data_IF_494054293361
#
_entry.id   IF_494054293361
#
_cell.length_a   1.000
_cell.length_b   1.000
_cell.length_c   1.000
_cell.angle_alpha   90.00
_cell.angle_beta   90.00
_cell.angle_gamma   90.00
#
_symmetry.space_group_name_H-M   'P 1'
#
loop_
_entity.id
_entity.type
_entity.pdbx_description
1 polymer ?
#
# COMPACT_ATOMS: atom_id res chain seq x y z
N UNK A 1 21.35 10.85 -10.67
CA UNK A 1 20.21 9.88 -10.51
C UNK A 1 20.74 8.45 -10.54
N UNK A 2 20.84 8.04 -11.98
CA UNK A 2 21.74 7.05 -12.12
C UNK A 2 22.96 7.11 -11.71
N UNK A 3 23.39 7.34 -12.07
CA UNK A 3 25.04 7.51 -11.42
C UNK A 3 25.08 7.53 -9.57
N UNK A 4 24.17 7.91 -9.27
CA UNK A 4 24.34 8.30 -7.66
C UNK A 4 23.46 6.69 -7.49
N UNK A 5 22.65 5.85 -7.97
CA UNK A 5 22.38 4.55 -7.70
C UNK A 5 23.07 3.63 -8.18
N UNK A 6 24.53 3.55 -8.73
CA UNK A 6 25.21 2.89 -9.09
C UNK A 6 26.35 2.53 -7.84
N UNK A 7 26.03 3.40 -6.73
CA UNK A 7 27.47 4.06 -6.06
C UNK A 7 27.22 2.98 -4.92
N UNK A 8 27.80 2.34 -4.34
CA UNK A 8 27.55 1.78 -2.75
C UNK A 8 26.98 2.83 -1.65
N UNK A 9 27.55 4.06 -1.51
CA UNK A 9 26.51 5.08 -1.06
C UNK A 9 25.30 5.41 -1.69
N UNK A 10 24.86 5.18 -2.84
CA UNK A 10 24.07 5.82 -3.44
C UNK A 10 22.65 6.35 -2.92
N UNK A 11 21.88 5.16 -2.12
CA UNK A 11 20.66 5.35 -1.02
C UNK A 11 20.94 6.59 -0.38
N UNK A 12 22.08 6.58 0.29
CA UNK A 12 22.38 7.89 1.27
C UNK A 12 22.27 9.17 0.23
N UNK A 13 22.95 9.21 -0.68
CA UNK A 13 23.19 10.55 -2.06
C UNK A 13 21.74 11.40 -1.82
N UNK A 14 20.56 10.08 -2.39
CA UNK A 14 19.90 10.14 -2.83
C UNK A 14 18.57 11.00 -1.65
N UNK A 15 18.60 10.26 -0.58
CA UNK A 15 18.16 10.76 0.66
C UNK A 15 18.60 12.08 0.89
N UNK A 16 19.90 12.62 0.64
CA UNK A 16 20.53 14.13 1.33
C UNK A 16 19.60 14.61 0.48
N UNK A 17 19.52 14.76 -0.55
CA UNK A 17 18.29 15.38 -1.40
C UNK A 17 17.01 15.51 -1.56
N UNK A 18 16.39 14.13 -0.73
CA UNK A 18 15.25 14.52 -1.36
C UNK A 18 13.89 15.58 -0.60
N UNK A 19 14.18 15.70 0.57
CA UNK A 19 13.52 17.23 1.20
C UNK A 19 13.57 18.09 0.70
N UNK A 20 14.48 18.01 -0.29
CA UNK A 20 14.62 19.43 -1.59
C UNK A 20 13.95 19.11 -3.19
N UNK A 21 13.15 17.84 -2.73
CA UNK A 21 12.74 17.45 -4.44
C UNK A 21 11.17 18.12 -4.47
N UNK A 22 10.37 18.16 -5.09
CA UNK A 22 8.71 18.81 -5.15
C UNK A 22 8.15 17.52 -5.99
N UNK A 23 7.64 16.95 -5.79
CA UNK A 23 6.44 16.43 -6.11
C UNK A 23 6.82 16.53 -8.13
N UNK A 24 6.27 17.95 -8.75
CA UNK A 24 6.74 18.03 -10.00
C UNK A 24 8.22 17.43 -10.53
N UNK A 25 9.20 17.81 -9.89
CA UNK A 25 10.36 17.56 -10.28
C UNK A 25 10.52 15.80 -9.82
N UNK A 26 10.08 15.27 -9.06
CA UNK A 26 9.84 13.48 -8.80
C UNK A 26 9.14 13.35 -9.82
N UNK A 27 7.75 13.53 -10.60
CA UNK A 27 7.27 13.46 -12.05
C UNK A 27 7.85 13.51 -13.14
N UNK A 28 8.57 14.79 -13.08
CA UNK A 28 9.43 15.03 -14.29
C UNK A 28 10.71 14.18 -14.50
N UNK A 29 11.48 13.90 -13.84
CA UNK A 29 12.14 12.50 -13.62
C UNK A 29 11.61 11.37 -14.13
N UNK A 30 10.85 10.90 -13.60
CA UNK A 30 10.03 9.42 -13.87
C UNK A 30 9.82 9.62 -15.55
N UNK A 31 9.05 10.50 -16.17
CA UNK A 31 8.44 10.59 -17.28
C UNK A 31 10.04 10.51 -18.00
N UNK A 32 11.50 11.02 -17.85
CA UNK A 32 12.37 10.74 -19.02
C UNK A 32 13.35 9.26 -18.75
N UNK A 33 12.74 8.70 -17.59
CA UNK A 33 13.12 7.46 -17.36
C UNK A 33 12.52 6.28 -18.23
N UNK A 34 13.49 5.22 -17.92
CA UNK A 34 13.13 4.04 -18.97
C UNK A 34 12.33 2.68 -17.58
N UNK A 35 11.69 1.92 -17.77
CA UNK A 35 11.68 1.51 -17.07
C UNK A 35 12.61 0.51 -16.01
N UNK A 36 13.74 -0.15 -16.70
CA UNK A 36 15.26 -0.05 -16.26
C UNK A 36 15.78 1.07 -15.53
N UNK A 37 15.68 1.94 -15.68
CA UNK A 37 15.62 2.99 -14.91
C UNK A 37 15.38 3.40 -13.77
N UNK A 38 13.94 3.41 -13.77
CA UNK A 38 12.64 3.44 -12.55
C UNK A 38 13.04 2.00 -11.31
N UNK A 39 13.31 0.66 -11.87
CA UNK A 39 13.55 -0.02 -11.23
C UNK A 39 15.05 0.46 -10.61
N UNK A 40 15.72 0.11 -11.57
CA UNK A 40 17.42 0.36 -10.78
C UNK A 40 17.47 1.00 -9.69
N UNK A 41 16.86 2.60 -9.79
CA UNK A 41 16.89 3.90 -9.33
C UNK A 41 16.02 3.58 -7.61
N UNK A 42 14.96 2.85 -8.31
CA UNK A 42 13.86 2.54 -6.73
C UNK A 42 14.66 1.04 -5.89
N UNK A 43 15.01 0.20 -6.69
CA UNK A 43 16.16 -0.59 -5.68
C UNK A 43 17.53 -0.13 -4.71
N UNK A 44 17.92 1.25 -5.77
CA UNK A 44 19.05 1.72 -4.59
C UNK A 44 18.48 2.58 -3.21
N UNK A 45 17.23 3.21 -3.68
CA UNK A 45 16.66 3.65 -2.26
C UNK A 45 16.09 2.78 -1.25
N UNK A 46 16.27 3.12 -0.40
CA UNK A 46 15.64 2.57 1.01
C UNK A 46 14.70 3.83 2.21
N UNK A 47 13.43 3.58 1.67
CA UNK A 47 12.65 4.27 2.98
C UNK A 47 11.57 3.12 3.56
N UNK A 48 11.66 3.18 5.00
CA UNK A 48 10.71 2.31 6.02
C UNK A 48 10.49 2.80 6.80
N UNK A 49 9.17 2.26 7.19
CA UNK A 49 8.37 2.82 8.37
C UNK A 49 7.85 2.09 9.26
N UNK A 50 7.85 2.16 10.55
CA UNK A 50 7.04 1.07 11.23
C UNK A 50 5.89 1.48 12.04
N UNK A 51 5.19 0.37 12.76
CA UNK A 51 4.10 0.53 13.90
C UNK A 51 4.47 -0.75 14.56
N UNK A 52 3.49 -1.94 14.16
CA UNK A 52 4.04 -3.53 14.70
C UNK A 52 5.38 -4.37 14.09
N UNK A 53 5.10 -3.98 12.58
CA UNK A 53 6.31 -4.99 12.07
C UNK A 53 6.77 -3.00 11.50
N UNK A 54 7.81 -3.37 10.51
CA UNK A 54 8.77 -2.91 9.90
C UNK A 54 8.96 -3.39 8.95
N UNK A 55 8.02 -2.45 7.68
CA UNK A 55 8.56 -2.58 5.82
C UNK A 55 9.15 -2.01 5.45
N UNK A 56 9.07 -1.93 4.18
CA UNK A 56 10.30 -1.06 2.86
C UNK A 56 11.60 -1.19 3.49
N UNK A 57 12.10 -2.58 4.52
CA UNK A 57 14.04 -2.76 4.63
C UNK A 57 13.99 -3.31 3.22
N UNK A 58 15.31 -3.53 3.06
CA UNK A 58 15.97 -4.04 2.04
C UNK A 58 15.51 -5.80 2.35
N UNK A 59 15.68 -6.66 1.23
CA UNK A 59 15.17 -8.02 1.25
C UNK A 59 13.88 -8.26 1.90
N UNK A 60 13.10 -7.34 1.71
CA UNK A 60 11.77 -7.57 2.53
C UNK A 60 10.92 -6.97 1.34
N UNK A 61 9.73 -7.99 1.24
CA UNK A 61 8.89 -7.67 0.25
C UNK A 61 7.46 -8.09 1.75
N UNK A 62 6.67 -7.35 2.23
CA UNK A 62 5.87 -7.06 2.77
C UNK A 62 4.26 -7.49 2.03
N UNK A 63 3.18 -8.23 3.08
CA UNK A 63 1.34 -8.02 2.06
C UNK A 63 0.80 -7.11 2.97
N UNK A 64 0.26 -6.47 2.12
CA UNK A 64 -1.46 -6.31 2.43
C UNK A 64 -2.89 -7.94 2.21
N UNK A 65 -3.00 -8.19 3.77
CA UNK A 65 -3.58 -9.34 3.57
C UNK A 65 -5.32 -8.46 3.42
N UNK A 66 -6.07 -8.44 2.36
CA UNK A 66 -6.99 -7.96 1.71
C UNK A 66 -8.48 -9.17 2.17
N UNK A 67 -8.77 -9.41 2.80
CA UNK A 67 -10.24 -10.48 3.52
C UNK A 67 -11.61 -10.13 3.54
N UNK A 68 -11.85 -8.88 1.66
CA UNK A 68 -12.78 -8.61 1.79
C UNK A 68 -13.93 -9.61 1.68
N UNK A 69 -15.01 -9.22 2.08
CA UNK A 69 -16.47 -10.35 1.88
C UNK A 69 -17.41 -9.36 1.43
N UNK A 70 -18.04 -10.02 0.29
CA UNK A 70 -19.24 -9.02 -0.40
C UNK A 70 -20.59 -8.35 0.76
N UNK A 71 -20.51 -8.66 1.85
CA UNK A 71 -21.30 -8.64 2.88
C UNK A 71 -20.92 -8.55 4.34
N UNK A 72 -19.72 -8.06 4.18
CA UNK A 72 -18.95 -7.99 5.31
C UNK A 72 -18.91 -9.34 6.81
N UNK A 73 -19.47 -10.68 6.39
CA UNK A 73 -19.50 -11.92 7.05
C UNK A 73 -18.52 -12.16 7.73
N UNK A 74 -18.94 -12.08 9.40
CA UNK A 74 -17.45 -12.23 10.28
C UNK A 74 -16.66 -13.75 9.85
N UNK A 75 -17.61 -14.52 9.95
CA UNK A 75 -16.81 -15.99 9.25
C UNK A 75 -16.09 -15.92 8.32
N UNK A 76 -16.59 -15.36 7.08
CA UNK A 76 -15.90 -15.16 5.55
C UNK A 76 -14.57 -14.83 5.92
N UNK A 77 -14.89 -13.51 6.48
CA UNK A 77 -13.91 -12.26 6.51
C UNK A 77 -12.48 -13.22 7.35
N UNK A 78 -12.73 -13.42 8.69
CA UNK A 78 -12.07 -14.53 9.16
C UNK A 78 -11.53 -16.03 8.29
N UNK A 79 -11.93 -16.37 7.56
CA UNK A 79 -11.73 -17.62 6.85
C UNK A 79 -10.92 -16.93 5.58
N UNK A 80 -10.73 -16.17 5.12
CA UNK A 80 -9.97 -15.25 4.50
C UNK A 80 -8.64 -14.42 5.16
N UNK A 81 -9.22 -14.30 6.37
CA UNK A 81 -7.57 -13.80 6.90
C UNK A 81 -6.69 -15.24 7.34
N UNK A 82 -7.19 -16.20 7.73
CA UNK A 82 -6.48 -17.24 8.25
C UNK A 82 -5.87 -18.06 6.99
N UNK A 83 -6.26 -18.07 6.12
CA UNK A 83 -6.29 -18.57 4.39
C UNK A 83 -4.82 -17.61 4.20
N UNK A 84 -4.64 -16.08 3.99
CA UNK A 84 -3.67 -15.49 3.76
C UNK A 84 -2.77 -15.65 5.01
N UNK A 85 -3.01 -16.25 5.93
CA UNK A 85 -2.07 -16.06 7.35
C UNK A 85 -1.05 -17.54 7.04
N UNK A 86 -1.81 -18.41 6.47
CA UNK A 86 -1.39 -19.83 6.13
C UNK A 86 -0.53 -19.78 5.13
N UNK A 87 -0.92 -18.73 4.33
CA UNK A 87 0.55 -18.40 2.99
C UNK A 87 1.31 -17.44 3.10
N UNK A 88 1.60 -16.87 4.69
CA UNK A 88 2.71 -15.98 5.02
C UNK A 88 2.33 -14.37 4.84
N UNK A 89 1.02 -14.19 4.41
CA UNK A 89 0.14 -13.14 4.03
C UNK A 89 -0.19 -11.96 5.56
N UNK A 90 0.02 -10.32 5.15
CA UNK A 90 -0.40 -9.49 6.32
C UNK A 90 0.49 -8.95 7.05
N UNK A 91 1.95 -9.11 6.70
CA UNK A 91 3.27 -8.32 7.70
C UNK A 91 2.74 -7.04 7.02
N UNK A 92 2.39 -6.15 6.30
CA UNK A 92 2.09 -5.05 6.16
C UNK A 92 0.53 -4.88 6.57
N UNK A 93 -0.37 -5.41 6.79
CA UNK A 93 -1.71 -5.24 7.23
C UNK A 93 -2.28 -6.08 7.36
N UNK A 94 -3.83 -6.32 8.18
CA UNK A 94 -4.68 -6.84 7.21
C UNK A 94 -6.17 -6.23 7.71
N UNK A 95 -6.00 -5.61 6.13
CA UNK A 95 -7.08 -4.25 5.78
C UNK A 95 -8.27 -5.02 4.85
N UNK A 96 -9.49 -4.16 5.37
CA UNK A 96 -10.85 -4.61 4.74
C UNK A 96 -11.32 -3.38 4.53
N UNK A 97 -11.68 -3.44 3.21
CA UNK A 97 -12.49 -2.77 2.80
C UNK A 97 -13.79 -2.99 2.94
N UNK A 98 -14.84 -2.03 3.75
CA UNK A 98 -15.97 -2.35 4.37
C UNK A 98 -16.89 -2.67 3.04
N UNK A 99 -17.65 -3.73 2.73
CA UNK A 99 -18.78 -3.21 2.19
C UNK A 99 -20.30 -2.25 2.19
N UNK A 100 -20.03 -1.64 3.41
CA UNK A 100 -20.90 -0.61 4.20
C UNK A 100 -20.01 0.68 4.89
N UNK A 101 -20.67 1.77 4.96
CA UNK A 101 -20.34 2.72 5.20
C UNK A 101 -20.80 3.08 6.95
N UNK A 102 -21.56 1.87 7.39
CA UNK A 102 -22.18 1.82 9.00
C UNK A 102 -20.38 1.79 9.77
N UNK A 103 -20.78 3.09 10.68
CA UNK A 103 -19.92 3.01 11.93
C UNK A 103 -19.26 2.21 12.66
N UNK A 104 -20.82 1.33 13.30
CA UNK A 104 -21.53 -0.04 13.52
C UNK A 104 -20.36 -1.11 13.16
N UNK A 105 -20.58 -1.85 11.91
CA UNK A 105 -20.15 -2.47 11.08
C UNK A 105 -18.39 -2.44 11.04
N UNK A 106 -18.00 -1.26 10.60
CA UNK A 106 -16.59 -1.18 10.77
C UNK A 106 -15.94 -1.47 12.28
N UNK A 107 -16.86 -0.50 13.43
CA UNK A 107 -16.45 -0.94 14.35
C UNK A 107 -16.68 -2.30 15.06
N UNK A 108 -17.14 -3.59 14.09
CA UNK A 108 -17.45 -4.73 14.47
C UNK A 108 -16.25 -5.53 13.85
N UNK A 109 -16.15 -5.41 12.49
CA UNK A 109 -14.75 -5.66 12.04
C UNK A 109 -13.56 -5.34 12.83
N UNK A 110 -13.24 -4.25 13.09
CA UNK A 110 -11.70 -3.97 13.78
C UNK A 110 -12.24 -4.72 15.18
N UNK A 111 -12.69 -4.67 16.10
CA UNK A 111 -13.27 -6.26 17.55
C UNK A 111 -12.71 -7.26 16.63
N UNK A 112 -13.17 -7.45 15.47
CA UNK A 112 -13.00 -9.07 15.23
C UNK A 112 -11.50 -9.25 14.69
N UNK A 113 -10.84 -8.14 14.05
CA UNK A 113 -9.35 -8.56 13.64
C UNK A 113 -8.59 -8.44 14.96
N UNK A 114 -8.51 -7.49 15.69
CA UNK A 114 -7.73 -7.28 16.94
C UNK A 114 -7.75 -8.43 18.10
N UNK A 115 -9.44 -9.51 17.74
CA UNK A 115 -9.35 -10.54 18.44
C UNK A 115 -8.48 -11.45 18.05
N UNK A 116 -8.60 -11.48 16.43
CA UNK A 116 -7.57 -12.44 16.06
C UNK A 116 -6.51 -12.37 16.23
N UNK A 117 -5.83 -11.02 16.09
CA UNK A 117 -4.51 -10.34 16.15
C UNK A 117 -4.04 -11.13 18.07
N UNK A 118 -4.94 -10.79 18.47
CA UNK A 118 -4.30 -10.53 19.74
C UNK A 118 -4.29 -12.34 20.46
N UNK A 119 -4.92 -13.02 19.95
CA UNK A 119 -5.30 -14.27 20.24
C UNK A 119 -4.14 -15.25 19.88
N UNK A 120 -3.85 -15.06 18.75
CA UNK A 120 -2.60 -15.55 18.31
C UNK A 120 -1.36 -14.99 18.47
N UNK A 121 -1.46 -13.62 19.19
CA UNK A 121 0.12 -12.80 19.30
C UNK A 121 0.46 -12.40 17.96
N UNK A 122 0.06 -12.36 16.80
CA UNK A 122 0.22 -11.68 15.48
C UNK A 122 0.57 -10.57 15.23
N UNK A 123 2.27 -9.91 15.01
CA UNK A 123 3.00 -8.85 15.24
C UNK A 123 2.48 -8.42 13.50
N UNK A 124 1.00 -7.81 13.68
CA UNK A 124 0.77 -7.42 12.46
C UNK A 124 -0.11 -5.78 13.11
N UNK A 125 -0.88 -5.27 11.84
CA UNK A 125 -1.53 -4.38 12.29
C UNK A 125 -3.03 -4.72 11.49
N UNK A 126 -3.82 -4.37 12.06
CA UNK A 126 -5.42 -4.10 11.56
C UNK A 126 -5.87 -2.58 10.94
N UNK A 127 -6.68 -2.96 9.90
CA UNK A 127 -7.34 -1.54 8.99
C UNK A 127 -8.51 -2.00 8.52
N UNK A 128 -9.61 -1.15 8.99
CA UNK A 128 -11.06 -0.59 8.33
C UNK A 128 -10.81 0.37 7.66
N UNK A 129 -11.13 0.16 6.39
CA UNK A 129 -10.67 1.38 5.14
C UNK A 129 -12.14 2.00 4.69
N UNK A 130 -12.40 2.96 5.89
CA UNK A 130 -13.23 3.72 6.04
C UNK A 130 -13.26 5.16 5.80
N UNK A 131 -14.17 6.01 5.61
CA UNK A 131 -13.24 7.34 5.77
C UNK A 131 -12.98 7.77 7.13
N UNK A 132 -12.19 8.79 6.85
CA UNK A 132 -11.53 8.84 8.50
C UNK A 132 -12.13 9.86 9.44
N UNK A 133 -13.54 10.13 9.12
CA UNK A 133 -14.20 10.92 9.85
C UNK A 133 -14.80 9.55 10.92
N UNK A 134 -15.18 8.55 10.19
CA UNK A 134 -15.78 7.39 10.93
C UNK A 134 -14.64 6.59 11.65
N UNK A 135 -13.24 6.77 11.43
CA UNK A 135 -12.49 6.26 12.41
C UNK A 135 -12.06 7.34 13.39
N UNK A 136 -12.05 8.21 13.37
CA UNK A 136 -11.74 9.22 14.01
C UNK A 136 -13.33 9.27 15.47
N UNK A 137 -14.07 9.03 14.66
CA UNK A 137 -15.55 8.63 15.61
C UNK A 137 -15.38 7.53 16.66
N UNK A 138 -14.12 5.95 16.02
CA UNK A 138 -14.36 4.81 16.35
C UNK A 138 -13.28 5.16 17.66
N UNK A 139 -12.45 5.69 17.82
CA UNK A 139 -11.56 6.43 18.00
C UNK A 139 -12.00 6.62 19.46
N UNK A 140 -12.76 8.16 19.35
CA UNK A 140 -13.43 8.76 20.77
C UNK A 140 -13.78 7.73 21.34
N UNK A 141 -14.68 6.54 20.79
CA UNK A 141 -15.59 5.57 21.44
C UNK A 141 -14.79 3.96 21.70
N UNK A 142 -13.62 4.14 22.02
CA UNK A 142 -12.53 3.61 22.30
C UNK A 142 -12.30 1.97 21.83
N UNK A 143 -12.58 2.03 19.92
CA UNK A 143 -12.39 1.04 19.03
C UNK A 143 -10.56 0.61 19.01
N UNK A 144 -10.33 -0.18 18.70
CA UNK A 144 -9.13 -0.74 18.73
C UNK A 144 -8.48 -0.45 17.08
N UNK A 145 -8.40 0.54 17.14
CA UNK A 145 -7.57 1.24 15.64
C UNK A 145 -6.18 1.04 15.82
N UNK A 146 -5.58 0.25 14.65
CA UNK A 146 -4.19 0.55 14.85
C UNK A 146 -3.95 1.41 13.81
N UNK A 147 -4.49 1.20 12.54
CA UNK A 147 -4.34 2.65 11.86
C UNK A 147 -5.51 2.91 11.20
N UNK A 148 -4.95 4.73 10.74
CA UNK A 148 -6.21 5.45 10.15
C UNK A 148 -6.05 5.39 8.71
N UNK A 149 -7.07 4.65 7.50
CA UNK A 149 -7.13 5.21 6.18
C UNK A 149 -7.23 6.40 6.00
N UNK A 150 -6.80 6.75 4.67
CA UNK A 150 -7.36 7.47 3.80
C UNK A 150 -7.12 7.62 2.44
N UNK A 151 -8.43 7.60 1.68
CA UNK A 151 -7.69 7.99 -0.05
C UNK A 151 -7.78 9.65 0.10
N UNK A 152 -6.43 9.67 -0.51
CA UNK A 152 -6.16 11.06 -0.69
C UNK A 152 -5.65 11.43 -2.19
N UNK A 153 -5.95 12.86 -3.08
CA UNK A 153 -5.18 13.05 -4.32
C UNK A 153 -4.33 14.53 -4.00
N UNK A 154 -3.95 14.77 -5.10
CA UNK A 154 -2.80 16.08 -5.39
C UNK A 154 -3.40 16.95 -5.60
N UNK A 155 -4.84 17.78 -5.79
CA UNK A 155 -5.08 18.29 -5.63
C UNK A 155 -6.39 18.68 -4.74
N UNK A 156 -6.46 20.17 -3.99
CA UNK A 156 -7.21 20.52 -3.05
C UNK A 156 -8.79 20.26 -3.63
N UNK A 157 -8.96 20.16 -4.94
CA UNK A 157 -10.66 20.02 -5.57
C UNK A 157 -10.70 18.49 -5.27
N UNK A 158 -9.96 17.40 -5.41
CA UNK A 158 -10.08 16.40 -5.67
C UNK A 158 -10.02 15.65 -3.83
N UNK A 159 -8.97 16.13 -3.25
CA UNK A 159 -9.56 15.97 -1.73
C UNK A 159 -10.56 15.82 -1.10
N UNK A 160 -11.06 17.28 -1.52
CA UNK A 160 -12.63 17.64 -0.92
C UNK A 160 -13.61 16.78 -1.78
N UNK A 161 -13.48 16.72 -2.88
CA UNK A 161 -14.21 15.20 -3.54
C UNK A 161 -14.18 14.06 -2.71
N UNK A 162 -13.39 13.52 -1.90
CA UNK A 162 -13.15 12.56 -1.68
C UNK A 162 -13.48 13.03 0.36
N UNK A 163 -14.23 14.60 0.57
CA UNK A 163 -14.63 14.71 1.54
C UNK A 163 -13.15 15.37 2.83
N UNK A 164 -12.40 15.13 2.41
CA UNK A 164 -11.22 15.40 3.05
C UNK A 164 -10.74 16.74 3.16
N UNK A 165 -9.80 17.19 3.84
CA UNK A 165 -8.87 18.52 4.06
C UNK A 165 -7.42 17.76 4.58
N UNK A 166 -6.57 18.60 4.97
CA UNK A 166 -5.44 18.38 5.33
C UNK A 166 -5.28 18.56 6.75
N UNK A 167 -6.45 18.96 7.38
CA UNK A 167 -6.63 19.56 8.76
C UNK A 167 -6.98 18.13 9.30
N UNK A 168 -8.25 17.75 8.75
CA UNK A 168 -8.70 16.34 8.80
C UNK A 168 -7.65 15.25 8.64
N UNK A 169 -7.11 15.51 7.96
CA UNK A 169 -5.97 14.03 8.12
C UNK A 169 -4.94 14.24 8.73
N UNK A 170 -4.56 15.13 9.24
CA UNK A 170 -3.74 15.61 10.42
C UNK A 170 -4.54 15.40 11.93
N UNK A 171 -5.77 15.51 12.35
CA UNK A 171 -6.61 15.10 13.39
C UNK A 171 -6.29 13.54 13.22
N UNK A 172 -6.83 12.79 12.34
CA UNK A 172 -6.81 11.32 11.93
C UNK A 172 -5.49 10.81 12.68
N UNK A 173 -4.76 11.29 12.22
CA UNK A 173 -3.07 10.76 12.64
C UNK A 173 -3.20 11.47 13.84
N UNK A 174 -3.52 12.40 14.71
CA UNK A 174 -2.67 12.52 15.74
C UNK A 174 -3.84 12.10 17.30
N UNK A 175 -4.59 11.68 16.60
CA UNK A 175 -5.61 11.00 17.19
C UNK A 175 -5.48 9.69 16.97
N UNK A 176 -5.03 8.82 16.56
CA UNK A 176 -4.44 7.07 16.18
C UNK A 176 -3.28 7.45 16.88
N UNK A 177 -2.26 7.80 16.17
CA UNK A 177 -1.15 8.11 17.46
C UNK A 177 -1.26 8.33 18.79
N UNK A 178 -1.82 9.18 19.62
CA UNK A 178 -2.17 9.19 20.76
C UNK A 178 -2.77 7.70 21.24
N UNK A 179 -3.21 6.61 20.44
CA UNK A 179 -3.44 5.54 21.49
C UNK A 179 -2.67 4.62 21.36
N UNK A 180 -1.20 5.19 21.26
CA UNK A 180 0.17 4.64 21.34
C UNK A 180 -0.01 2.81 21.15
N UNK A 181 -0.43 2.52 20.31
CA UNK A 181 -1.04 0.85 19.71
C UNK A 181 0.61 0.63 19.57
N UNK A 182 1.22 1.12 18.50
CA UNK A 182 2.45 0.29 17.98
C UNK A 182 3.55 -0.10 18.90
N UNK A 183 3.99 -1.06 18.68
CA UNK A 183 5.42 -1.83 19.56
C UNK A 183 6.84 -1.78 18.80
N UNK A 184 6.61 -1.42 17.42
CA UNK A 184 8.21 -1.03 16.99
C UNK A 184 8.33 0.41 16.57
N UNK A 185 7.28 0.66 16.24
CA UNK A 185 7.08 2.18 15.96
C UNK A 185 6.05 2.82 15.83
N UNK A 186 5.58 4.72 15.34
CA UNK A 186 4.33 5.10 15.55
C UNK A 186 3.71 5.70 14.39
N UNK A 187 4.52 5.12 12.81
CA UNK A 187 3.63 5.59 12.21
C UNK A 187 2.05 5.01 12.56
N UNK A 188 1.15 5.31 11.44
CA UNK A 188 -0.23 5.18 11.96
C UNK A 188 -1.22 5.22 10.99
N UNK A 189 -0.98 5.78 9.90
CA UNK A 189 -1.53 6.60 8.61
C UNK A 189 -1.42 5.54 7.70
N UNK A 190 -2.66 5.16 7.24
CA UNK A 190 -2.62 3.92 5.64
C UNK A 190 -3.14 4.97 4.74
N UNK A 191 -2.79 5.32 3.66
CA UNK A 191 -3.28 6.13 2.87
C UNK A 191 -3.75 5.63 1.16
N UNK A 192 -4.09 5.80 0.49
CA UNK A 192 -4.07 5.45 -1.08
C UNK A 192 -4.49 6.27 -1.66
N UNK A 193 -3.61 6.37 -2.82
CA UNK A 193 -3.53 7.07 -4.04
C UNK A 193 -4.23 6.25 -5.78
N UNK A 194 -3.93 7.13 -6.05
CA UNK A 194 -3.90 6.24 -7.46
C UNK A 194 -4.13 7.26 -8.94
N UNK A 195 -3.69 7.15 -10.10
CA UNK A 195 -3.41 7.62 -11.39
C UNK A 195 -4.86 7.92 -12.00
N UNK A 196 -5.60 9.05 -11.77
CA UNK A 196 -7.37 9.41 -12.87
C UNK A 196 -8.24 9.46 -11.71
N UNK A 197 -7.03 9.97 -10.73
CA UNK A 197 -8.38 10.27 -9.31
C UNK A 197 -8.82 11.68 -9.53
N UNK A 198 -7.80 12.24 -10.21
CA UNK A 198 -8.01 14.24 -10.01
C UNK A 198 -8.84 14.24 -11.40
N UNK A 199 -8.50 13.65 -12.22
CA UNK A 199 -9.10 13.65 -13.64
C UNK A 199 -10.80 13.31 -13.42
N UNK A 200 -11.22 11.81 -12.97
CA UNK A 200 -12.37 12.06 -12.81
C UNK A 200 -12.60 12.65 -11.84
N UNK A 201 -12.81 13.17 -10.51
CA UNK A 201 -13.01 14.31 -9.92
C UNK A 201 -13.08 16.14 -11.21
N UNK A 202 -12.60 16.16 -12.45
CA UNK A 202 -12.29 17.03 -13.05
C UNK A 202 -11.63 17.98 -11.85
N UNK A 203 -10.92 17.48 -11.13
CA UNK A 203 -9.97 18.47 -10.30
C UNK A 203 -8.35 18.55 -11.01
N UNK A 204 -8.29 18.11 -11.99
CA UNK A 204 -6.78 18.37 -12.87
C UNK A 204 -6.39 19.34 -13.91
N UNK A 205 -6.91 20.40 -13.31
CA UNK A 205 -6.85 22.11 -14.28
C UNK A 205 -5.87 22.43 -13.01
N UNK A 206 -4.94 22.60 -13.59
CA UNK A 206 -3.45 23.75 -13.13
C UNK A 206 -3.61 25.22 -13.42
N UNK A 207 -2.53 25.94 -13.04
CA UNK A 207 -2.58 27.24 -13.25
C UNK A 207 -3.18 27.60 -15.11
N UNK A 208 -3.70 28.97 -15.17
CA UNK A 208 -4.42 29.41 -16.12
C UNK A 208 -5.87 28.26 -16.99
N UNK A 209 -6.11 27.18 -16.37
CA UNK A 209 -6.76 26.40 -16.41
C UNK A 209 -6.55 24.82 -17.23
N UNK A 210 -5.31 25.10 -17.38
CA UNK A 210 -4.49 23.70 -18.53
C UNK A 210 -4.48 22.53 -17.22
N UNK A 211 -5.02 21.49 -18.34
CA UNK A 211 -4.42 20.27 -17.75
C UNK A 211 -3.25 19.77 -17.72
N UNK A 212 -3.12 19.36 -16.53
CA UNK A 212 -2.10 18.39 -15.87
C UNK A 212 -1.45 17.14 -15.81
N UNK A 213 -1.14 16.60 -16.39
CA UNK A 213 -1.17 15.11 -16.42
C UNK A 213 -1.11 14.24 -15.60
N UNK A 214 -1.49 12.82 -15.16
CA UNK A 214 -2.22 11.80 -14.23
C UNK A 214 -0.65 11.79 -13.14
N UNK A 215 0.55 11.55 -13.62
CA UNK A 215 1.65 11.21 -13.29
C UNK A 215 2.24 12.55 -12.32
N UNK A 216 2.12 13.54 -12.88
CA UNK A 216 2.26 14.96 -12.23
C UNK A 216 1.33 14.75 -10.80
N UNK A 217 -0.09 14.54 -11.06
CA UNK A 217 -0.77 14.89 -10.00
C UNK A 217 -0.69 14.24 -9.27
N UNK A 218 -0.54 12.90 -9.49
CA UNK A 218 -0.12 11.40 -8.22
C UNK A 218 1.09 12.03 -7.86
N UNK A 219 2.11 12.08 -8.08
CA UNK A 219 3.13 12.74 -7.53
C UNK A 219 3.18 13.61 -6.34
N UNK A 220 2.03 14.54 -6.37
CA UNK A 220 1.73 15.64 -5.58
C UNK A 220 0.81 14.97 -4.17
N UNK A 221 -0.26 13.64 -4.86
CA UNK A 221 -0.62 13.00 -3.85
C UNK A 221 0.52 12.49 -2.65
N UNK A 222 1.68 11.98 -3.65
CA UNK A 222 2.57 11.92 -2.65
C UNK A 222 3.36 12.81 -1.11
N UNK A 223 3.51 14.14 -2.28
CA UNK A 223 3.20 15.51 -1.09
C UNK A 223 2.37 15.69 -0.48
N UNK A 224 1.40 15.21 0.00
CA UNK A 224 0.16 15.35 1.19
C UNK A 224 0.65 13.89 2.23
N UNK A 225 0.63 12.86 1.15
CA UNK A 225 1.13 11.65 2.12
C UNK A 225 2.86 11.88 3.32
N UNK A 226 3.82 12.74 2.29
CA UNK A 226 4.83 12.90 3.45
C UNK A 226 4.86 13.92 4.26
N UNK A 227 3.46 14.39 4.24
CA UNK A 227 3.21 15.47 5.86
C UNK A 227 2.47 14.23 7.09
N UNK A 228 2.55 13.42 6.84
CA UNK A 228 1.63 12.58 7.63
C UNK A 228 2.22 11.60 8.19
N UNK A 229 3.62 11.36 7.63
CA UNK A 229 4.37 10.49 7.87
C UNK A 229 3.60 8.88 7.99
N UNK A 230 3.49 8.27 6.91
CA UNK A 230 2.59 7.27 7.00
C UNK A 230 3.10 5.78 6.71
N UNK A 231 2.56 4.84 8.26
CA UNK A 231 3.16 3.48 7.85
C UNK A 231 2.84 2.70 6.24
N UNK A 232 2.02 2.98 6.07
CA UNK A 232 1.81 2.99 4.50
C UNK A 232 1.20 3.82 3.40
N UNK A 233 1.70 3.49 2.38
CA UNK A 233 1.63 4.89 1.36
C UNK A 233 1.26 3.71 -0.19
N UNK A 234 0.10 3.29 -0.79
CA UNK A 234 0.16 2.83 -2.07
C UNK A 234 -0.58 3.11 -3.04
N UNK A 235 -0.30 3.58 -4.01
CA UNK A 235 -1.23 3.57 -5.67
C UNK A 235 -1.95 2.46 -5.56
N UNK A 236 -3.32 2.88 -6.07
CA UNK A 236 -3.65 1.87 -6.68
C UNK A 236 -4.30 1.58 -8.40
N UNK A 237 -3.48 0.90 -9.09
CA UNK A 237 -2.69 1.05 -10.23
C UNK A 237 -3.69 -0.07 -11.37
N UNK A 238 -4.17 0.62 -12.31
CA UNK A 238 -5.53 0.05 -12.87
C UNK A 238 -6.85 -0.48 -12.23
N UNK A 239 -7.19 0.02 -11.25
CA UNK A 239 -8.65 0.07 -10.64
C UNK A 239 -9.51 0.79 -11.31
N UNK A 240 -9.26 1.86 -11.98
CA UNK A 240 -10.52 2.91 -11.95
C UNK A 240 -11.03 2.28 -13.00
N UNK A 241 -10.41 2.33 -14.38
CA UNK A 241 -10.68 1.58 -15.95
C UNK A 241 -9.45 2.14 -16.90
N UNK A 242 -10.10 1.70 -17.92
CA UNK A 242 -9.54 1.55 -19.74
C UNK A 242 -9.43 3.05 -19.81
N UNK A 243 -10.40 4.12 -19.35
CA UNK A 243 -10.08 5.58 -19.75
C UNK A 243 -9.16 5.88 -19.24
N UNK A 244 -8.29 5.56 -17.93
CA UNK A 244 -7.22 6.22 -17.37
C UNK A 244 -6.21 5.24 -17.95
N UNK A 245 -5.62 4.17 -17.85
CA UNK A 245 -4.40 2.89 -18.04
C UNK A 245 -5.21 1.90 -18.68
N UNK A 246 -5.21 1.87 -20.17
CA UNK A 246 -5.62 1.12 -21.20
C UNK A 246 -5.59 -0.52 -21.16
N UNK A 247 -4.20 -0.40 -20.95
CA UNK A 247 -3.26 -1.92 -21.29
C UNK A 247 -2.71 -2.13 -20.23
N UNK A 248 -1.81 -3.13 -20.00
CA UNK A 248 -1.33 -4.09 -19.48
C UNK A 248 0.30 -3.03 -19.35
N UNK A 249 0.45 -2.92 -20.31
CA UNK A 249 1.56 -2.29 -20.80
C UNK A 249 1.36 -0.57 -20.13
N UNK A 250 0.34 0.27 -20.26
CA UNK A 250 0.24 1.41 -19.53
C UNK A 250 0.35 0.87 -17.56
N UNK A 251 -0.76 -0.06 -17.40
CA UNK A 251 -0.28 -0.15 -16.27
C UNK A 251 1.26 -0.73 -15.06
N UNK A 252 1.53 -1.47 -16.06
CA UNK A 252 3.08 -1.49 -15.51
C UNK A 252 4.00 -0.77 -15.45
N UNK A 253 3.96 0.23 -16.73
CA UNK A 253 4.29 1.76 -16.48
C UNK A 253 4.31 2.69 -15.46
N UNK A 254 2.73 2.75 -14.96
CA UNK A 254 2.31 3.47 -14.18
C UNK A 254 2.06 2.82 -12.46
N UNK A 255 2.94 1.48 -12.15
CA UNK A 255 3.02 0.73 -11.26
C UNK A 255 4.35 1.32 -10.80
N UNK A 256 5.60 1.40 -11.98
CA UNK A 256 7.10 1.68 -11.90
C UNK A 256 7.04 3.37 -11.58
N UNK A 257 6.22 3.84 -12.05
CA UNK A 257 6.77 5.17 -11.91
C UNK A 257 6.39 5.83 -10.29
N UNK A 258 5.03 5.56 -10.19
CA UNK A 258 4.21 5.71 -9.04
C UNK A 258 5.15 5.13 -7.60
N UNK A 259 5.91 4.13 -7.97
CA UNK A 259 6.85 3.27 -6.62
C UNK A 259 7.72 4.20 -6.98
N UNK A 260 8.43 4.21 -7.86
CA UNK A 260 9.42 5.42 -8.32
C UNK A 260 9.62 6.60 -6.92
N UNK A 261 8.43 7.69 -7.83
CA UNK A 261 8.10 8.76 -7.37
C UNK A 261 7.58 8.70 -5.74
N UNK A 262 6.89 7.78 -5.07
CA UNK A 262 6.40 7.91 -3.87
C UNK A 262 7.96 7.40 -2.81
N UNK A 263 9.14 6.48 -3.27
CA UNK A 263 10.61 6.37 -3.03
C UNK A 263 11.24 7.38 -3.04
N UNK A 264 11.28 8.44 -3.75
CA UNK A 264 11.93 9.52 -4.23
C UNK A 264 11.46 10.72 -3.30
N UNK A 265 10.44 10.76 -2.89
CA UNK A 265 9.71 11.78 -1.74
C UNK A 265 9.84 11.12 -0.73
N UNK A 266 10.61 9.88 -0.24
CA UNK A 266 10.98 9.32 1.18
C UNK A 266 9.85 8.30 1.44
N UNK A 267 8.74 7.87 1.10
CA UNK A 267 7.55 7.18 1.30
C UNK A 267 7.64 5.87 1.51
N UNK A 268 7.24 4.89 2.55
CA UNK A 268 7.32 3.60 2.36
C UNK A 268 6.51 2.89 1.21
N UNK A 269 6.91 3.25 -0.14
CA UNK A 269 5.58 2.82 -0.85
C UNK A 269 5.40 1.63 -1.32
N UNK A 270 4.01 1.06 -1.41
CA UNK A 270 3.24 -0.04 -1.77
C UNK A 270 2.75 0.18 -3.49
N UNK A 271 2.12 -1.25 -3.84
CA UNK A 271 1.67 -1.01 -5.27
C UNK A 271 0.52 -2.01 -4.75
N UNK A 272 -0.81 -1.83 -4.89
CA UNK A 272 -1.98 -2.77 -5.69
C UNK A 272 -1.72 -2.81 -6.94
N UNK A 273 -1.00 -3.94 -7.38
CA UNK A 273 -1.54 -4.40 -8.78
C UNK A 273 -2.23 -5.09 -9.53
N UNK A 274 -3.23 -4.46 -9.94
CA UNK A 274 -4.35 -4.99 -10.27
C UNK A 274 -4.79 -4.65 -11.45
N UNK A 275 -5.98 -5.09 -12.03
CA UNK A 275 -6.56 -4.33 -13.44
C UNK A 275 -8.62 -4.62 -13.35
N UNK A 276 -8.90 -4.23 -14.04
CA UNK A 276 -10.43 -3.92 -13.82
C UNK A 276 -10.54 -5.25 -15.34
N UNK A 277 -11.79 -6.40 -15.17
CA UNK A 277 -12.31 -6.73 -16.34
C UNK A 277 -12.28 -6.36 -17.63
N UNK A 278 -12.72 -4.88 -17.85
CA UNK A 278 -12.76 -4.15 -18.91
C UNK A 278 -11.34 -3.62 -19.79
N UNK A 279 -10.22 -3.54 -18.87
CA UNK A 279 -9.18 -3.32 -19.23
C UNK A 279 -8.59 -3.97 -20.36
N UNK A 280 -7.57 -3.54 -21.35
CA UNK A 280 -6.63 -4.83 -22.16
C UNK A 280 -5.73 -5.53 -21.45
N UNK A 281 -5.38 -5.81 -20.52
CA UNK A 281 -4.98 -6.56 -19.31
C UNK A 281 -5.19 -7.90 -18.66
N UNK A 282 -4.26 -9.42 -18.40
CA UNK A 282 -4.78 -10.21 -17.60
C UNK A 282 -3.70 -10.22 -16.17
N UNK A 283 -3.84 -11.44 -15.55
CA UNK A 283 -2.97 -12.07 -14.53
C UNK A 283 -1.64 -12.18 -15.19
N UNK A 284 -0.99 -12.22 -16.30
CA UNK A 284 0.09 -12.24 -16.37
C UNK A 284 0.90 -10.58 -16.45
N UNK A 285 0.37 -10.03 -16.71
CA UNK A 285 0.97 -8.50 -16.45
C UNK A 285 0.72 -8.58 -15.06
N UNK A 286 0.47 -8.79 -14.42
CA UNK A 286 -0.24 -8.42 -13.05
C UNK A 286 1.47 -8.84 -12.43
N UNK A 287 1.53 -10.28 -12.72
CA UNK A 287 2.51 -11.08 -12.61
C UNK A 287 4.35 -10.36 -12.91
N UNK A 288 4.08 -9.97 -14.29
CA UNK A 288 5.41 -8.87 -14.41
C UNK A 288 5.48 -8.13 -14.05
N UNK A 289 4.40 -7.50 -13.47
CA UNK A 289 4.71 -5.83 -12.81
C UNK A 289 4.74 -6.33 -11.04
N UNK A 290 4.51 -7.33 -10.47
CA UNK A 290 5.05 -7.84 -9.41
C UNK A 290 6.42 -8.03 -9.64
N UNK A 291 7.00 -8.52 -10.25
CA UNK A 291 8.65 -9.13 -10.14
C UNK A 291 9.33 -7.69 -10.49
N UNK A 292 8.99 -6.88 -11.00
CA UNK A 292 9.60 -5.68 -11.72
C UNK A 292 9.56 -4.38 -10.61
N UNK A 293 8.29 -4.89 -9.90
CA UNK A 293 8.40 -3.76 -8.60
C UNK A 293 9.25 -4.37 -6.96
N UNK A 294 9.12 -5.73 -7.10
CA UNK A 294 9.87 -6.53 -5.84
C UNK A 294 11.61 -6.08 -6.39
N UNK A 295 11.81 -6.41 -7.83
CA UNK A 295 13.23 -6.10 -7.95
C UNK A 295 13.66 -4.99 -7.86
N UNK A 296 12.35 -3.98 -7.90
CA UNK A 296 12.83 -2.50 -7.45
C UNK A 296 12.79 -2.45 -6.20
N UNK A 297 12.44 -2.85 -5.52
CA UNK A 297 12.34 -3.01 -3.75
C UNK A 297 11.22 -2.32 -3.30
N UNK A 298 10.05 -2.59 -3.61
CA UNK A 298 8.76 -1.91 -3.12
C UNK A 298 8.50 -2.36 -1.69
N UNK A 299 7.66 -1.97 -0.79
CA UNK A 299 7.97 -1.95 0.36
C UNK A 299 6.52 -3.08 0.90
N UNK A 300 5.41 -2.51 -0.41
CA UNK A 300 4.56 -4.14 -0.10
C UNK A 300 3.66 -3.97 -0.98
N UNK A 301 2.82 -5.14 -1.47
CA UNK A 301 2.43 -5.29 -2.30
C UNK A 301 0.34 -5.71 -1.37
N UNK A 302 -0.57 -5.50 -2.19
CA UNK A 302 -1.90 -6.25 -1.82
C UNK A 302 -1.99 -7.68 -2.53
N UNK A 303 -2.63 -8.06 -1.55
CA UNK A 303 -3.49 -9.64 -1.44
C UNK A 303 -4.76 -10.25 -1.45
N UNK A 304 -5.61 -10.90 -2.20
CA UNK A 304 -6.47 -10.99 -1.54
C UNK A 304 -6.92 -12.45 -1.93
N UNK A 305 -7.78 -13.18 -1.44
CA UNK A 305 -8.34 -14.72 -1.75
C UNK A 305 -8.24 -15.07 -3.39
N UNK A 306 -7.50 -15.77 -3.96
CA UNK A 306 -7.62 -16.50 -5.28
C UNK A 306 -7.89 -15.02 -6.73
N UNK A 307 -6.52 -14.08 -6.28
CA UNK A 307 -6.58 -12.82 -6.71
C UNK A 307 -7.91 -12.54 -7.52
N UNK A 308 -9.19 -12.88 -6.71
CA UNK A 308 -10.26 -11.94 -7.42
C UNK A 308 -11.14 -11.27 -6.18
N UNK A 309 -11.08 -10.14 -6.24
CA UNK A 309 -11.70 -9.41 -5.43
C UNK A 309 -13.46 -8.85 -5.65
N UNK A 310 -14.22 -9.79 -5.33
CA UNK A 310 -15.75 -10.57 -5.20
C UNK A 310 -16.55 -9.06 -5.07
N UNK A 311 -16.11 -8.44 -4.19
CA UNK A 311 -16.99 -7.28 -3.79
C UNK A 311 -16.48 -5.95 -4.83
N UNK A 312 -15.27 -5.68 -4.69
CA UNK A 312 -15.03 -4.61 -5.31
C UNK A 312 -15.18 -4.45 -7.02
N UNK A 313 -14.46 -6.14 -7.83
CA UNK A 313 -15.08 -6.32 -8.67
C UNK A 313 -13.89 -6.41 -9.66
N UNK A 314 -12.68 -6.09 -9.21
CA UNK A 314 -11.41 -6.29 -9.72
C UNK A 314 -10.52 -7.21 -9.41
N UNK A 315 -9.43 -7.57 -9.94
CA UNK A 315 -8.37 -8.87 -9.96
C UNK A 315 -6.93 -7.87 -9.20
N UNK A 316 -6.81 -8.78 -8.18
CA UNK A 316 -5.45 -8.08 -7.67
C UNK A 316 -4.71 -9.29 -7.67
N UNK A 317 -3.43 -9.59 -6.54
CA UNK A 317 -2.95 -10.56 -7.08
C UNK A 317 -3.45 -11.46 -5.78
N UNK A 318 -2.58 -13.14 -5.97
CA UNK A 318 -2.88 -14.23 -4.78
C UNK A 318 -1.95 -14.13 -3.64
N UNK A 319 -2.25 -14.54 -3.14
CA UNK A 319 -1.22 -15.34 -1.30
C UNK A 319 -0.46 -16.01 -1.95
N UNK A 320 -0.14 -16.56 -3.12
CA UNK A 320 0.23 -17.52 -4.03
C UNK A 320 1.50 -16.71 -4.73
N UNK A 321 1.12 -15.49 -5.19
CA UNK A 321 1.68 -15.28 -6.34
C UNK A 321 2.77 -14.15 -5.82
N UNK A 322 2.61 -13.84 -4.24
CA UNK A 322 4.03 -12.82 -3.69
C UNK A 322 4.67 -14.12 -2.75
N UNK A 323 3.95 -15.24 -2.26
CA UNK A 323 4.79 -16.20 -1.87
C UNK A 323 5.69 -16.95 -3.28
N UNK A 324 5.49 -17.12 -4.56
CA UNK A 324 6.56 -17.20 -5.43
C UNK A 324 7.37 -16.21 -5.72
N UNK A 325 7.02 -15.15 -5.68
CA UNK A 325 8.02 -13.62 -5.56
C UNK A 325 9.18 -13.52 -4.67
N UNK A 326 8.48 -13.84 -3.36
CA UNK A 326 9.46 -14.08 -2.38
C UNK A 326 10.61 -15.19 -2.62
N UNK A 327 9.89 -16.46 -3.03
CA UNK A 327 11.17 -17.36 -3.50
C UNK A 327 12.17 -17.01 -4.38
N UNK A 328 11.41 -16.36 -5.95
CA UNK A 328 12.13 -16.44 -6.80
C UNK A 328 13.46 -15.25 -6.74
N UNK A 329 13.11 -14.32 -5.70
CA UNK A 329 13.91 -12.74 -5.67
C UNK A 329 14.83 -13.33 -4.24
N UNK A 330 14.48 -14.21 -3.47
CA UNK A 330 14.98 -14.81 -2.47
C UNK A 330 14.56 -13.28 -1.25
N UNK A 331 13.23 -12.71 -1.40
CA UNK A 331 12.77 -11.81 -0.25
C UNK A 331 12.17 -12.53 1.07
N UNK A 332 12.27 -11.75 2.23
CA UNK A 332 11.47 -12.29 3.18
C UNK A 332 9.90 -11.33 3.53
N UNK A 333 8.74 -11.65 4.52
CA UNK A 333 8.22 -11.11 5.40
C UNK A 333 8.90 -9.88 5.99
N UNK A 334 8.26 -9.03 6.55
CA UNK A 334 8.75 -8.28 7.32
C UNK A 334 8.95 -8.77 9.02
N UNK A 335 10.22 -8.80 9.30
CA UNK A 335 11.29 -9.16 10.39
C UNK A 335 10.75 -9.54 11.27
N UNK A 336 9.65 -8.57 12.26
CA UNK A 336 8.84 -9.64 13.17
C UNK A 336 7.71 -10.51 13.03
N UNK A 337 7.10 -10.41 11.80
CA UNK A 337 6.34 -11.60 11.41
C UNK A 337 7.25 -12.67 10.86
N UNK A 338 8.21 -12.37 10.30
CA UNK A 338 8.90 -13.58 9.90
C UNK A 338 9.34 -14.74 11.20
N UNK A 339 9.71 -13.88 12.27
CA UNK A 339 10.22 -14.09 13.67
C UNK A 339 8.81 -14.93 14.17
N UNK A 340 7.55 -14.48 13.98
CA UNK A 340 6.22 -15.15 14.89
C UNK A 340 5.71 -16.52 13.61
N UNK A 341 6.12 -16.08 12.55
CA UNK A 341 6.00 -17.87 11.49
C UNK A 341 6.96 -18.59 12.11
N UNK A 342 8.01 -18.43 12.53
CA UNK A 342 9.23 -19.24 12.83
C UNK A 342 9.03 -19.97 14.00
N UNK A 343 7.90 -18.93 14.97
CA UNK A 343 7.67 -19.69 15.97
C UNK A 343 6.61 -20.55 16.26
N UNK A 344 5.44 -20.28 15.21
CA UNK A 344 4.59 -21.00 15.28
C UNK A 344 4.66 -22.23 14.44
N UNK A 345 6.17 -22.54 13.89
CA UNK A 345 6.24 -23.84 13.07
C UNK A 345 5.62 -23.02 11.60
N UNK A 346 5.29 -22.53 11.15
CA UNK A 346 4.96 -22.49 9.27
C UNK A 346 6.11 -22.12 8.28
N UNK A 347 7.13 -21.95 9.34
CA UNK A 347 8.43 -21.37 8.12
C UNK A 347 9.33 -22.21 8.55
N UNK A 348 10.17 -22.91 7.76
CA UNK A 348 11.87 -23.87 7.91
C UNK A 348 13.00 -23.13 8.41
N UNK A 349 14.04 -23.15 8.51
CA UNK A 349 15.79 -22.24 8.88
C UNK A 349 15.92 -21.46 7.56
N UNK A 350 14.93 -22.10 6.40
CA UNK A 350 15.37 -21.30 5.51
C UNK A 350 14.45 -20.74 4.61
N UNK A 351 13.80 -20.27 5.54
CA UNK A 351 12.62 -19.33 5.83
C UNK A 351 11.73 -19.72 4.49
N UNK A 352 10.96 -21.30 4.16
CA UNK A 352 10.56 -21.38 3.40
C UNK A 352 8.94 -21.96 4.52
N UNK A 353 7.58 -21.41 3.63
CA UNK A 353 6.71 -21.81 4.23
C UNK A 353 6.88 -23.59 4.04
N UNK A 354 6.48 -24.12 5.57
CA UNK A 354 6.55 -25.64 5.32
C UNK A 354 4.92 -25.90 5.45
N UNK A 355 4.58 -27.18 4.62
CA UNK A 355 2.94 -27.76 4.70
C UNK A 355 2.59 -27.88 5.82
N UNK A 356 2.06 -27.34 6.57
CA UNK A 356 0.94 -27.98 7.84
C UNK A 356 1.10 -29.31 7.75
N UNK A 357 1.49 -29.89 8.72
CA UNK A 357 1.32 -31.16 9.32
C UNK A 357 0.52 -31.92 9.82
#
# INVERSE_FOLDING_TARGET
>A
MLESASRDDGARRIAEVSAGITPEMAAAVSKIMRNQDLIAVGAAMHVSAAFRTTIGGKGTLATRLQPNHPTDDPRGVAAAVLDGLLLGCGDAVIGINPATDSPEATGDLLKLLDSIRSRYDIPTQSCVLSHITTTIGLIERGAPVDLTFQSIAGTEGANSAFGVDIALLREGRDATRALRRGTVGDNVMYLETGQGSALSSRAHLGAGGKPVDQQTLEARAYAVARDLEPFLVNTVVGFIGPEYLYDGKQIVRAGLEDHFCGKLLGLPMGVDVCYTNHAEADQNDMDTLLILLAAAGVAFVITVPGADDVMLGYQSLSFHDVLQARRTLGLRPAPEFEQWLHAIGMVDDDGRLTPST
#
